data_IF_630990006260
#
_entry.id   IF_630990006260
#
_cell.length_a   1.000
_cell.length_b   1.000
_cell.length_c   1.000
_cell.angle_alpha   90.00
_cell.angle_beta   90.00
_cell.angle_gamma   90.00
#
_symmetry.space_group_name_H-M   'P 1'
#
loop_
_entity.id
_entity.type
_entity.pdbx_description
1 polymer ?
#
# COMPACT_ATOMS: atom_id res chain seq x y z
N UNK A 1 35.90 -37.08 19.48
CA UNK A 1 35.17 -37.24 17.99
C UNK A 1 34.03 -37.68 17.94
N UNK A 2 33.61 -37.37 16.73
CA UNK A 2 31.85 -37.13 16.24
C UNK A 2 30.76 -36.64 17.15
N UNK A 3 30.87 -35.41 16.64
CA UNK A 3 29.40 -34.84 16.51
C UNK A 3 29.41 -33.83 15.95
N UNK A 4 30.11 -33.55 14.71
CA UNK A 4 29.96 -32.89 13.34
C UNK A 4 29.42 -33.15 12.22
N UNK A 5 28.50 -34.47 11.90
CA UNK A 5 27.80 -34.93 10.75
C UNK A 5 26.59 -34.69 11.00
N UNK A 6 25.91 -33.29 11.64
CA UNK A 6 25.13 -32.80 11.34
C UNK A 6 24.08 -31.46 10.72
N UNK A 7 25.39 -31.28 10.05
CA UNK A 7 25.78 -29.70 9.44
C UNK A 7 25.80 -29.77 7.84
N UNK A 8 25.52 -30.69 7.51
CA UNK A 8 25.59 -31.17 5.52
C UNK A 8 24.52 -30.95 5.16
N UNK A 9 23.27 -31.39 5.24
CA UNK A 9 21.68 -32.50 4.54
C UNK A 9 20.44 -31.27 4.57
N UNK A 10 20.44 -29.60 4.52
CA UNK A 10 19.77 -29.08 4.50
C UNK A 10 19.94 -27.85 3.53
N UNK A 11 20.97 -27.77 2.81
CA UNK A 11 21.33 -26.99 1.65
C UNK A 11 21.14 -27.35 0.24
N UNK A 12 19.78 -27.23 -0.39
CA UNK A 12 19.64 -27.24 -1.52
C UNK A 12 18.51 -27.43 -2.36
N UNK A 13 17.73 -26.43 -2.36
CA UNK A 13 16.98 -25.97 -4.13
C UNK A 13 15.74 -25.61 -3.99
N UNK A 14 15.74 -24.28 -4.47
CA UNK A 14 14.73 -23.31 -5.07
C UNK A 14 15.16 -22.47 -6.03
N UNK A 15 15.59 -22.89 -6.90
CA UNK A 15 16.42 -22.61 -8.32
C UNK A 15 15.69 -21.85 -9.00
N UNK A 16 15.56 -20.91 -9.32
CA UNK A 16 14.73 -20.36 -10.44
C UNK A 16 15.22 -20.62 -11.34
N UNK A 17 14.78 -21.54 -12.45
CA UNK A 17 14.85 -22.09 -14.33
C UNK A 17 13.13 -22.22 -14.65
N UNK A 18 12.40 -21.12 -16.06
CA UNK A 18 11.70 -21.40 -16.92
C UNK A 18 11.62 -22.53 -17.37
N UNK A 19 10.71 -22.93 -18.32
CA UNK A 19 11.13 -23.80 -19.57
C UNK A 19 9.10 -24.02 -19.70
N UNK A 20 9.45 -24.07 -21.10
CA UNK A 20 7.75 -23.91 -21.94
C UNK A 20 6.92 -24.96 -22.09
N UNK A 21 5.26 -24.49 -22.33
CA UNK A 21 4.64 -25.11 -23.42
C UNK A 21 4.27 -24.31 -24.42
N UNK A 22 4.30 -24.71 -25.18
CA UNK A 22 4.51 -24.12 -26.74
C UNK A 22 2.70 -23.98 -27.13
N UNK A 23 1.93 -23.00 -27.44
CA UNK A 23 1.09 -22.71 -28.80
C UNK A 23 0.08 -23.22 -28.65
N UNK A 24 -1.08 -23.24 -28.91
CA UNK A 24 -2.60 -23.36 -29.42
C UNK A 24 -3.36 -22.01 -29.65
N UNK A 25 -2.80 -21.43 -30.44
CA UNK A 25 -3.80 -20.33 -31.78
C UNK A 25 -4.45 -19.11 -30.72
N UNK A 26 -3.92 -18.19 -30.92
CA UNK A 26 -4.19 -16.60 -30.60
C UNK A 26 -5.32 -16.15 -31.55
N UNK A 27 -5.97 -16.61 -32.38
CA UNK A 27 -6.77 -16.47 -33.47
C UNK A 27 -8.60 -16.21 -32.99
N UNK A 28 -8.77 -17.14 -31.96
CA UNK A 28 -9.88 -17.29 -31.49
C UNK A 28 -10.78 -16.51 -30.50
N UNK A 29 -9.57 -15.80 -29.67
CA UNK A 29 -10.67 -15.14 -28.66
C UNK A 29 -11.13 -13.65 -28.88
N UNK A 30 -10.21 -13.08 -29.98
CA UNK A 30 -10.58 -11.91 -30.80
C UNK A 30 -11.90 -11.37 -31.14
N UNK A 31 -12.12 -13.14 -32.05
CA UNK A 31 -13.40 -13.10 -32.96
C UNK A 31 -14.56 -13.31 -32.12
N UNK A 32 -14.38 -13.05 -30.63
CA UNK A 32 -16.05 -12.74 -29.80
C UNK A 32 -15.89 -11.58 -28.66
N UNK A 33 -14.58 -11.31 -29.39
CA UNK A 33 -14.40 -9.91 -28.31
C UNK A 33 -14.99 -8.48 -29.53
N UNK A 34 -15.32 -8.48 -30.51
CA UNK A 34 -15.19 -7.95 -32.08
C UNK A 34 -16.56 -8.20 -32.31
N UNK A 35 -17.49 -9.11 -32.33
CA UNK A 35 -18.90 -9.07 -32.25
C UNK A 35 -19.41 -8.61 -33.95
N UNK A 36 -18.07 -9.25 -34.77
CA UNK A 36 -18.30 -8.92 -36.26
C UNK A 36 -19.28 -10.50 -37.23
N UNK A 37 -20.67 -10.10 -37.20
CA UNK A 37 -21.41 -11.51 -38.57
C UNK A 37 -21.09 -10.56 -39.67
N UNK A 38 -20.67 -12.06 -40.79
CA UNK A 38 -20.09 -11.92 -41.92
C UNK A 38 -21.55 -11.17 -42.68
N UNK A 39 -21.46 -10.64 -43.32
CA UNK A 39 -22.88 -10.91 -44.59
C UNK A 39 -22.52 -9.41 -45.22
N UNK A 40 -22.07 -9.46 -46.49
CA UNK A 40 -21.81 -9.11 -47.76
C UNK A 40 -22.98 -8.67 -48.72
N UNK A 41 -23.04 -7.34 -49.06
CA UNK A 41 -23.44 -6.89 -50.32
C UNK A 41 -23.82 -5.46 -50.37
N UNK A 42 -23.29 -4.46 -51.06
CA UNK A 42 -23.40 -3.44 -51.84
C UNK A 42 -24.00 -2.25 -51.39
N UNK A 43 -23.03 -1.12 -52.34
CA UNK A 43 -23.51 0.23 -52.17
C UNK A 43 -22.31 1.60 -51.92
N UNK A 44 -21.47 2.24 -52.67
CA UNK A 44 -20.92 3.04 -53.08
C UNK A 44 -21.56 4.38 -52.64
N UNK A 45 -21.49 5.40 -51.74
CA UNK A 45 -21.53 6.65 -51.39
C UNK A 45 -21.02 7.40 -50.43
N UNK A 46 -19.80 8.08 -50.78
CA UNK A 46 -19.35 9.37 -49.27
C UNK A 46 -20.57 10.38 -49.52
N UNK A 47 -20.96 11.35 -48.42
CA UNK A 47 -19.56 12.63 -47.86
C UNK A 47 -20.32 12.99 -46.64
N UNK A 48 -19.79 13.79 -46.09
CA UNK A 48 -19.03 13.68 -45.08
C UNK A 48 -19.05 14.12 -43.68
N UNK A 49 -18.55 14.65 -42.82
CA UNK A 49 -18.23 15.51 -41.56
C UNK A 49 -19.63 16.18 -40.95
N UNK A 50 -19.72 15.83 -39.46
CA UNK A 50 -20.29 16.57 -38.35
C UNK A 50 -19.30 15.81 -37.20
N UNK A 51 -18.70 17.10 -36.26
CA UNK A 51 -17.83 17.21 -35.37
C UNK A 51 -19.60 17.76 -34.97
N UNK A 52 -19.30 17.23 -33.38
CA UNK A 52 -20.46 17.79 -32.45
C UNK A 52 -21.40 17.03 -31.60
N UNK A 53 -21.40 16.19 -30.97
CA UNK A 53 -21.87 16.23 -29.56
C UNK A 53 -21.54 14.77 -28.98
N UNK A 54 -20.69 15.64 -27.79
CA UNK A 54 -20.70 14.59 -26.55
C UNK A 54 -20.12 15.96 -25.58
N UNK A 55 -21.26 16.01 -25.01
CA UNK A 55 -20.68 17.22 -23.62
C UNK A 55 -21.03 15.78 -22.46
N UNK A 56 -19.92 15.86 -21.26
CA UNK A 56 -19.70 15.26 -20.07
C UNK A 56 -19.49 13.82 -19.98
N UNK A 57 -18.64 12.87 -20.80
CA UNK A 57 -17.70 11.78 -19.90
C UNK A 57 -17.48 12.38 -18.78
N UNK A 58 -17.96 12.24 -17.88
CA UNK A 58 -17.35 12.46 -16.30
C UNK A 58 -16.49 11.22 -16.24
N UNK A 59 -15.27 11.28 -15.92
CA UNK A 59 -13.93 10.47 -15.38
C UNK A 59 -14.23 9.10 -14.66
N UNK A 60 -15.44 9.33 -14.21
CA UNK A 60 -15.86 7.94 -13.15
C UNK A 60 -16.40 7.28 -13.75
N UNK A 61 -16.25 6.61 -14.66
CA UNK A 61 -16.64 5.00 -15.57
C UNK A 61 -14.91 4.73 -16.21
N UNK A 62 -14.25 4.52 -15.08
CA UNK A 62 -13.09 3.42 -15.44
C UNK A 62 -12.28 2.46 -14.13
N UNK A 63 -13.21 2.56 -12.80
CA UNK A 63 -12.36 2.21 -11.75
C UNK A 63 -13.51 0.86 -11.17
N UNK A 64 -14.40 0.63 -12.17
CA UNK A 64 -15.31 -0.73 -11.73
C UNK A 64 -14.60 -1.88 -12.68
N UNK A 65 -13.26 -2.12 -11.85
CA UNK A 65 -12.74 -3.47 -12.65
C UNK A 65 -11.44 -3.60 -11.69
N UNK A 66 -11.25 -3.65 -10.03
CA UNK A 66 -10.49 -4.12 -9.40
C UNK A 66 -11.29 -5.16 -8.31
N UNK A 67 -11.43 -6.15 -8.13
CA UNK A 67 -12.05 -7.32 -7.50
C UNK A 67 -11.15 -7.51 -6.31
N UNK A 68 -11.34 -6.18 -5.11
CA UNK A 68 -10.45 -5.88 -4.04
C UNK A 68 -10.99 -7.36 -3.29
N UNK A 69 -9.49 -7.99 -2.99
CA UNK A 69 -9.88 -9.10 -2.03
C UNK A 69 -10.55 -8.36 -0.67
N UNK A 70 -11.52 -9.13 0.13
CA UNK A 70 -12.27 -9.37 1.01
C UNK A 70 -11.63 -9.77 2.43
N UNK A 71 -10.45 -9.61 2.44
CA UNK A 71 -9.90 -9.73 3.73
C UNK A 71 -9.11 -8.29 4.19
N UNK A 72 -9.64 -7.23 3.86
CA UNK A 72 -9.12 -5.76 4.14
C UNK A 72 -9.87 -5.64 5.75
N UNK A 73 -9.08 -5.64 6.58
CA UNK A 73 -9.47 -5.28 8.17
C UNK A 73 -9.44 -3.70 7.92
N UNK A 74 -10.91 -3.16 7.65
CA UNK A 74 -11.22 -2.20 7.74
C UNK A 74 -11.54 -1.02 8.74
N UNK A 75 -10.02 -1.12 9.66
CA UNK A 75 -10.13 -0.20 10.87
C UNK A 75 -10.33 1.49 10.11
N UNK A 76 -11.04 1.88 11.11
CA UNK A 76 -11.41 3.31 11.01
C UNK A 76 -9.93 4.24 11.45
N UNK A 77 -9.63 5.08 11.02
CA UNK A 77 -8.07 5.80 10.97
C UNK A 77 -7.81 7.36 10.87
N UNK A 78 -8.29 7.82 11.91
CA UNK A 78 -8.46 9.54 11.88
C UNK A 78 -6.92 10.06 11.39
N UNK A 79 -6.46 11.52 10.70
CA UNK A 79 -6.07 12.19 10.42
C UNK A 79 -4.65 12.36 11.49
N UNK A 80 -3.56 12.44 11.29
CA UNK A 80 -2.44 12.95 12.15
C UNK A 80 -2.19 14.44 11.64
N UNK A 81 -2.80 15.17 11.74
CA UNK A 81 -2.59 16.84 10.91
C UNK A 81 -2.12 17.74 12.06
N UNK A 82 -0.63 17.90 11.25
CA UNK A 82 0.00 18.83 12.00
C UNK A 82 0.13 20.36 10.84
N UNK A 83 -0.14 21.35 11.69
CA UNK A 83 -0.06 22.70 11.33
C UNK A 83 1.46 22.45 9.97
N UNK A 84 1.59 22.87 8.88
CA UNK A 84 2.70 23.10 8.23
C UNK A 84 2.39 24.35 7.12
N UNK A 85 3.91 25.26 7.07
CA UNK A 85 3.94 25.90 6.17
C UNK A 85 4.29 25.48 4.56
N UNK A 86 3.21 25.62 3.87
CA UNK A 86 3.40 25.37 2.52
C UNK A 86 4.43 26.27 1.10
N UNK A 87 5.48 25.53 0.84
CA UNK A 87 6.33 26.78 -0.14
C UNK A 87 5.56 26.32 -1.26
N UNK A 88 5.41 27.73 -1.83
CA UNK A 88 4.17 28.27 -2.89
C UNK A 88 2.33 28.53 -2.77
N UNK A 89 2.21 28.56 -3.91
CA UNK A 89 0.65 28.42 -3.77
C UNK A 89 -0.11 26.86 -3.70
N UNK A 90 -0.54 26.95 -2.75
CA UNK A 90 -1.24 25.29 -2.41
C UNK A 90 -2.69 25.74 -2.07
N UNK A 91 -3.67 24.77 -2.51
CA UNK A 91 -4.80 24.53 -2.31
C UNK A 91 -5.38 23.55 -1.68
N UNK A 92 -6.35 24.04 -0.59
CA UNK A 92 -7.34 22.81 -0.12
C UNK A 92 -8.08 21.69 -0.48
N UNK A 93 -7.27 20.42 0.09
CA UNK A 93 -7.71 19.35 -0.96
C UNK A 93 -9.18 18.55 -0.41
N UNK A 94 -9.89 19.42 0.56
CA UNK A 94 -11.00 19.23 1.42
C UNK A 94 -11.67 20.86 0.65
N UNK A 95 -11.85 21.77 0.29
CA UNK A 95 -12.85 22.50 -0.16
C UNK A 95 -12.39 22.78 -1.42
N UNK A 96 -11.22 22.71 -2.23
CA UNK A 96 -10.70 23.25 -3.26
C UNK A 96 -10.34 24.28 -3.24
N UNK A 97 -10.19 25.38 -2.17
CA UNK A 97 -10.09 26.56 -2.07
C UNK A 97 -8.43 26.95 -1.88
N UNK A 98 -8.31 28.28 -2.20
CA UNK A 98 -6.62 28.42 -2.09
C UNK A 98 -6.07 28.62 -0.59
N UNK A 99 -5.15 28.20 -0.07
CA UNK A 99 -4.57 28.71 1.14
C UNK A 99 -3.91 29.76 1.23
N UNK A 100 -4.71 30.89 1.83
CA UNK A 100 -4.14 32.50 2.28
C UNK A 100 -3.16 31.88 3.08
N UNK A 101 -2.17 32.77 2.89
CA UNK A 101 -0.86 33.28 4.17
C UNK A 101 0.13 33.24 3.70
N UNK A 102 1.55 33.91 4.45
CA UNK A 102 2.18 33.83 3.73
C UNK A 102 3.46 32.30 4.99
N UNK A 103 2.52 32.01 6.01
CA UNK A 103 3.41 30.69 7.17
C UNK A 103 2.16 30.33 7.66
N UNK A 104 2.01 28.89 8.21
CA UNK A 104 1.37 28.37 8.72
C UNK A 104 -0.26 28.09 8.07
N UNK A 105 -0.13 28.10 6.59
CA UNK A 105 -1.73 28.17 5.82
C UNK A 105 -3.12 27.31 5.56
N UNK A 106 -2.31 26.26 6.61
CA UNK A 106 -3.30 25.21 6.66
C UNK A 106 -2.54 23.75 7.32
N UNK A 107 -3.37 23.20 7.27
CA UNK A 107 -2.40 21.89 7.93
C UNK A 107 -2.30 20.72 7.21
N UNK A 108 -1.05 19.48 7.49
CA UNK A 108 -1.02 18.62 6.73
C UNK A 108 -0.89 17.01 7.15
N UNK A 109 -1.64 16.62 7.01
CA UNK A 109 -1.61 14.77 7.93
C UNK A 109 0.13 14.45 7.92
N UNK A 110 0.29 13.69 8.70
CA UNK A 110 1.65 13.52 9.08
C UNK A 110 1.75 12.11 8.16
N UNK A 111 0.94 10.91 7.94
CA UNK A 111 1.15 9.76 7.77
C UNK A 111 0.54 9.42 6.17
N UNK A 112 -0.52 10.18 5.98
CA UNK A 112 -0.69 10.64 4.20
C UNK A 112 -0.67 11.91 3.55
N UNK A 113 -0.30 12.78 4.08
CA UNK A 113 0.00 13.58 3.44
C UNK A 113 -0.90 14.71 3.07
N UNK A 114 -1.84 14.68 3.46
CA UNK A 114 -3.59 15.21 3.02
C UNK A 114 -3.00 16.58 3.35
N UNK A 115 -3.72 17.38 2.81
CA UNK A 115 -3.52 19.35 2.94
C UNK A 115 -4.71 19.51 2.70
N UNK A 116 -5.23 20.28 4.18
CA UNK A 116 -6.29 20.83 4.05
C UNK A 116 -5.95 22.03 5.31
N UNK A 117 -7.27 23.48 5.10
CA UNK A 117 -7.54 24.44 5.97
C UNK A 117 -7.61 23.68 7.30
N UNK A 118 -7.19 24.35 8.44
CA UNK A 118 -6.98 23.92 9.90
C UNK A 118 -8.81 24.19 10.16
N UNK A 119 -9.61 24.87 9.49
CA UNK A 119 -10.95 24.31 9.72
C UNK A 119 -11.64 23.35 8.73
N UNK A 120 -11.17 23.30 7.13
CA UNK A 120 -11.31 21.71 7.27
C UNK A 120 -11.49 20.34 7.60
N UNK A 121 -10.34 20.58 8.22
CA UNK A 121 -9.43 19.04 8.99
C UNK A 121 -10.93 18.56 9.95
N UNK A 122 -11.57 19.24 10.58
CA UNK A 122 -12.53 18.81 12.01
C UNK A 122 -13.74 18.22 11.03
N UNK A 123 -13.84 18.35 9.35
CA UNK A 123 -15.17 17.93 8.29
C UNK A 123 -14.34 16.84 7.26
N UNK A 124 -13.10 16.72 8.04
CA UNK A 124 -12.54 15.30 6.82
C UNK A 124 -13.09 13.77 7.42
N UNK A 125 -13.31 12.83 6.62
CA UNK A 125 -13.74 11.62 7.12
C UNK A 125 -12.05 11.19 8.00
N UNK A 126 -12.33 10.07 8.91
CA UNK A 126 -11.68 9.30 9.28
C UNK A 126 -11.23 8.03 8.52
N UNK A 127 -10.77 8.22 6.84
CA UNK A 127 -10.24 7.55 6.01
C UNK A 127 -8.92 7.40 5.80
N UNK A 128 -7.74 7.71 7.04
CA UNK A 128 -6.34 7.90 6.43
C UNK A 128 -6.22 6.79 5.68
N UNK A 129 -5.29 6.92 5.02
CA UNK A 129 -4.60 5.94 3.93
C UNK A 129 -3.13 6.16 4.30
N UNK A 130 -1.86 5.65 4.96
CA UNK A 130 -1.06 6.18 5.52
C UNK A 130 -0.01 5.87 4.08
N UNK A 131 1.23 6.84 3.91
CA UNK A 131 1.88 6.49 2.77
C UNK A 131 3.21 5.70 3.59
N UNK A 132 3.60 4.59 3.01
CA UNK A 132 4.96 4.03 3.59
C UNK A 132 6.32 5.09 3.29
N UNK A 133 6.15 5.63 2.44
CA UNK A 133 7.13 6.68 1.97
C UNK A 133 7.42 7.93 3.53
N UNK A 134 6.18 8.38 4.18
CA UNK A 134 6.38 8.82 5.46
C UNK A 134 6.83 8.38 6.13
N UNK A 135 6.22 6.59 6.69
CA UNK A 135 7.12 6.38 7.74
C UNK A 135 8.31 6.12 7.80
N UNK A 136 9.27 6.21 8.88
CA UNK A 136 10.30 6.18 8.31
C UNK A 136 11.01 5.34 9.91
N UNK A 137 10.38 5.07 10.48
CA UNK A 137 10.60 3.96 12.17
C UNK A 137 9.49 3.17 12.22
N UNK A 138 9.59 1.73 12.77
CA UNK A 138 8.53 0.87 13.29
C UNK A 138 8.26 1.12 14.35
N UNK A 139 8.77 1.61 15.56
CA UNK A 139 8.72 1.85 17.16
C UNK A 139 8.50 3.55 16.98
N UNK A 140 7.89 3.26 17.81
CA UNK A 140 7.36 5.30 18.22
C UNK A 140 5.75 5.66 17.02
N UNK A 141 5.89 4.80 15.78
CA UNK A 141 4.18 5.04 15.10
C UNK A 141 3.49 4.35 15.48
N UNK A 142 2.32 4.92 15.17
CA UNK A 142 0.84 4.39 15.82
C UNK A 142 0.64 3.08 14.70
N UNK A 143 0.16 2.39 15.66
CA UNK A 143 -0.24 0.77 15.40
C UNK A 143 -1.12 0.82 14.21
N UNK A 144 -2.00 1.50 14.11
CA UNK A 144 -2.90 1.26 12.79
C UNK A 144 -2.64 2.20 11.94
N UNK A 145 -1.59 3.07 11.88
CA UNK A 145 -0.52 3.68 10.71
C UNK A 145 0.27 2.28 10.46
N UNK A 146 1.08 2.16 11.04
CA UNK A 146 1.82 0.95 10.61
C UNK A 146 1.29 -0.31 10.46
N UNK A 147 0.04 -0.72 10.50
CA UNK A 147 -0.51 -1.77 10.12
C UNK A 147 -1.01 -1.84 8.73
N UNK A 148 -1.85 -0.08 8.15
CA UNK A 148 -2.24 -0.28 7.21
C UNK A 148 -1.51 0.24 6.33
N UNK A 149 -0.49 0.68 6.45
CA UNK A 149 0.64 1.02 5.39
C UNK A 149 1.24 0.10 4.88
N UNK A 150 1.27 -1.10 5.79
CA UNK A 150 2.16 -2.39 5.04
C UNK A 150 0.64 -3.41 5.00
N UNK A 151 -0.54 -2.91 4.87
CA UNK A 151 -1.19 -4.29 4.69
C UNK A 151 -0.71 -5.35 4.92
N UNK A 152 -0.88 -5.43 6.67
CA UNK A 152 -0.66 -6.53 6.99
C UNK A 152 -2.18 -6.64 8.07
N UNK A 153 -2.52 -7.98 9.39
CA UNK A 153 -2.93 -7.42 10.40
C UNK A 153 -2.43 -7.62 11.64
N UNK A 154 -0.98 -7.33 12.05
CA UNK A 154 -0.61 -7.09 12.90
C UNK A 154 1.43 -6.64 12.56
N UNK A 155 1.93 -6.00 13.06
CA UNK A 155 3.13 -5.23 13.43
C UNK A 155 4.20 -6.59 13.11
N UNK A 156 5.01 -6.43 11.97
CA UNK A 156 5.88 -7.28 11.73
C UNK A 156 6.68 -7.70 12.76
N UNK A 157 7.63 -6.89 13.74
CA UNK A 157 8.09 -7.06 14.91
C UNK A 157 7.47 -7.81 15.98
N UNK A 158 5.92 -7.68 16.54
CA UNK A 158 5.10 -8.88 16.92
C UNK A 158 5.53 -10.33 16.39
N UNK A 159 5.61 -10.37 14.94
CA UNK A 159 5.18 -11.85 14.73
C UNK A 159 6.61 -12.40 14.53
N UNK A 160 7.80 -11.57 14.09
CA UNK A 160 9.02 -12.07 14.23
C UNK A 160 9.66 -12.22 16.24
N UNK A 161 9.34 -11.23 17.04
CA UNK A 161 9.92 -12.01 18.30
C UNK A 161 9.26 -12.90 18.72
N UNK A 162 7.82 -12.92 18.83
CA UNK A 162 7.14 -13.94 19.39
C UNK A 162 7.73 -15.40 19.08
N UNK A 163 7.74 -15.50 17.29
CA UNK A 163 8.62 -16.35 16.76
C UNK A 163 9.77 -17.32 17.28
N UNK A 164 10.86 -16.12 17.58
CA UNK A 164 11.92 -16.52 17.73
C UNK A 164 11.45 -16.67 19.25
N UNK A 165 11.00 -16.32 20.20
CA UNK A 165 10.57 -16.60 21.64
C UNK A 165 10.28 -18.20 21.89
N UNK A 166 9.03 -18.49 20.81
CA UNK A 166 8.56 -19.65 20.37
C UNK A 166 9.71 -20.64 20.50
N UNK A 167 10.46 -20.26 19.98
CA UNK A 167 11.46 -21.46 18.97
C UNK A 167 12.67 -21.93 20.08
N UNK A 168 12.71 -20.49 20.90
CA UNK A 168 14.42 -20.76 21.59
C UNK A 168 14.18 -20.34 22.99
N UNK A 169 13.19 -19.41 23.55
CA UNK A 169 13.13 -19.14 24.92
C UNK A 169 12.18 -19.58 25.97
N UNK A 170 10.88 -20.07 25.29
CA UNK A 170 9.99 -21.14 25.85
C UNK A 170 10.29 -21.82 27.56
N UNK A 171 11.92 -22.51 27.28
CA UNK A 171 12.27 -22.98 28.06
C UNK A 171 13.14 -22.17 29.03
N UNK A 172 13.59 -21.09 28.97
CA UNK A 172 14.50 -20.36 29.76
C UNK A 172 13.15 -19.84 31.31
N UNK A 173 13.87 -20.35 32.29
CA UNK A 173 13.11 -19.47 33.35
C UNK A 173 12.84 -18.46 33.87
N UNK A 174 11.81 -17.74 33.94
CA UNK A 174 12.02 -16.11 34.49
C UNK A 174 11.81 -15.29 32.83
N UNK A 175 11.03 -16.27 31.79
CA UNK A 175 11.00 -15.54 30.35
C UNK A 175 9.59 -14.21 30.83
N UNK A 176 10.05 -13.36 30.05
CA UNK A 176 9.68 -11.79 30.75
C UNK A 176 9.57 -10.97 31.92
N UNK A 177 10.38 -12.02 32.73
CA UNK A 177 10.44 -11.10 34.58
C UNK A 177 11.98 -10.87 34.27
N UNK A 178 12.94 -11.99 33.73
CA UNK A 178 14.26 -11.37 33.60
C UNK A 178 14.48 -10.38 32.48
N UNK A 179 15.09 -9.23 33.01
CA UNK A 179 15.32 -8.06 31.57
C UNK A 179 17.03 -8.34 31.67
N UNK A 180 16.87 -7.94 29.79
CA UNK A 180 18.36 -8.40 29.46
C UNK A 180 18.97 -7.20 29.35
N UNK A 181 20.08 -6.78 28.70
CA UNK A 181 20.74 -5.92 28.49
C UNK A 181 20.52 -4.18 27.63
N UNK A 182 20.24 -2.84 28.31
CA UNK A 182 19.46 -2.08 27.44
C UNK A 182 20.03 -1.76 26.15
N UNK A 183 21.41 -1.83 25.93
CA UNK A 183 22.34 -1.23 25.22
C UNK A 183 21.82 -2.45 23.99
N UNK A 184 22.01 -4.23 23.90
CA UNK A 184 21.08 -5.13 23.03
C UNK A 184 19.80 -4.79 22.82
N UNK A 185 18.95 -4.97 23.81
CA UNK A 185 17.59 -4.18 23.48
C UNK A 185 17.59 -3.17 22.17
N UNK A 186 17.81 -1.72 22.67
CA UNK A 186 18.19 -0.86 21.87
C UNK A 186 18.67 -0.93 20.13
N UNK A 187 19.76 -2.41 20.26
CA UNK A 187 20.26 -2.53 19.08
C UNK A 187 19.01 -3.64 18.04
N UNK A 188 18.40 -4.24 18.77
CA UNK A 188 17.33 -5.15 18.07
C UNK A 188 16.05 -3.94 17.70
N UNK A 189 15.73 -3.08 18.29
CA UNK A 189 14.88 -1.85 17.81
C UNK A 189 15.60 -1.27 16.82
N UNK A 190 16.54 -0.66 16.52
CA UNK A 190 17.51 -0.45 15.90
C UNK A 190 17.02 -0.97 14.13
N UNK A 191 17.53 -2.39 14.99
CA UNK A 191 17.08 -3.09 13.26
C UNK A 191 16.35 -3.12 12.94
N UNK A 192 14.92 -3.18 13.42
CA UNK A 192 13.40 -3.30 12.55
C UNK A 192 13.59 -1.75 11.82
N UNK A 193 13.80 -0.57 12.82
CA UNK A 193 13.71 0.70 12.30
C UNK A 193 14.86 0.39 10.57
N UNK A 194 15.55 -0.06 10.61
CA UNK A 194 16.41 -0.23 9.33
C UNK A 194 15.53 -1.16 8.35
N UNK A 195 14.75 -2.11 8.62
CA UNK A 195 13.94 -2.83 7.34
C UNK A 195 12.94 -2.36 7.08
N UNK A 196 12.39 -1.11 7.17
CA UNK A 196 10.92 -0.14 7.15
C UNK A 196 11.59 0.69 5.47
#
# INVERSE_FOLDING_TARGET
>A
MFSQELWLENEKKCAVVRKPKQGRKRQELLAVALGVKVGVKGGFLWPPLKLFACPQISSLVRRAALTHNDNHFNYEKTHNFKVHTFRGPHWCEYCANFMWGLIAQGVRCSDCGLNVHKQCSKHVPNDCQPDLKRIKKVYCCDLTTLVKAHNTQRPMVVDICIREIEARGLKSEGLYRVSGFTEHIEDVKMAFDREL
#
